data_IF_548544867306
#
_entry.id   IF_548544867306
#
_cell.length_a   1.000
_cell.length_b   1.000
_cell.length_c   1.000
_cell.angle_alpha   90.00
_cell.angle_beta   90.00
_cell.angle_gamma   90.00
#
_symmetry.space_group_name_H-M   'P 1'
#
loop_
_entity.id
_entity.type
_entity.pdbx_description
1 polymer ?
#
# COMPACT_ATOMS: atom_id res chain seq x y z
N UNK A 1 -22.99 4.43 -2.27
CA UNK A 1 -21.83 3.89 -2.53
C UNK A 1 -20.79 4.51 -3.17
N UNK A 2 -20.78 5.01 -4.09
CA UNK A 2 -19.59 5.74 -5.05
C UNK A 2 -19.03 6.84 -4.60
N UNK A 3 -19.09 7.71 -3.68
CA UNK A 3 -18.77 8.62 -3.19
C UNK A 3 -17.49 8.33 -1.62
N UNK A 4 -18.00 6.89 -1.45
CA UNK A 4 -17.28 6.29 -0.38
C UNK A 4 -15.99 5.65 -1.19
N UNK A 5 -16.59 5.30 -2.47
CA UNK A 5 -15.17 4.49 -3.19
C UNK A 5 -14.30 5.31 -3.70
N UNK A 6 -14.94 6.73 -4.43
CA UNK A 6 -13.92 7.65 -4.57
C UNK A 6 -12.89 8.00 -3.60
N UNK A 7 -13.28 8.17 -2.20
CA UNK A 7 -12.51 8.63 -1.16
C UNK A 7 -11.50 7.59 -0.65
N UNK A 8 -11.90 6.14 -0.68
CA UNK A 8 -10.89 5.32 -1.00
C UNK A 8 -10.30 4.85 -1.96
N UNK A 9 -10.30 5.32 -3.01
CA UNK A 9 -9.69 5.39 -4.16
C UNK A 9 -8.40 7.14 -4.02
N UNK A 10 -8.96 7.69 -3.95
CA UNK A 10 -7.89 9.39 -3.44
C UNK A 10 -6.83 8.93 -2.41
N UNK A 11 -7.38 7.75 -1.71
CA UNK A 11 -6.36 7.55 -0.48
C UNK A 11 -5.70 6.62 -0.65
N UNK A 12 -6.34 5.69 -1.89
CA UNK A 12 -5.21 4.62 -2.10
C UNK A 12 -4.11 5.02 -3.25
N UNK A 13 -4.45 6.03 -3.87
CA UNK A 13 -3.32 6.75 -4.87
C UNK A 13 -2.52 7.50 -4.13
N UNK A 14 -3.08 8.00 -2.92
CA UNK A 14 -1.71 8.81 -2.56
C UNK A 14 -0.84 7.72 -1.38
N UNK A 15 -1.19 6.54 -0.94
CA UNK A 15 -0.77 5.88 -0.71
C UNK A 15 0.01 5.01 -1.53
N UNK A 16 -0.08 4.18 -2.89
CA UNK A 16 0.91 4.30 -4.08
C UNK A 16 2.30 5.08 -4.12
N UNK A 17 1.25 6.23 -4.56
CA UNK A 17 2.38 7.31 -4.79
C UNK A 17 3.47 7.81 -3.82
N UNK A 18 3.28 7.68 -2.94
CA UNK A 18 4.80 7.96 -1.41
C UNK A 18 5.25 6.82 -2.05
N UNK A 19 4.71 5.59 -1.64
CA UNK A 19 5.17 4.26 -2.15
C UNK A 19 6.55 4.19 -3.33
N UNK A 20 5.66 4.52 -4.57
CA UNK A 20 6.36 4.28 -5.36
C UNK A 20 8.05 5.05 -5.67
N UNK A 21 7.69 6.33 -5.29
CA UNK A 21 8.80 7.08 -5.60
C UNK A 21 9.65 7.18 -4.72
N UNK A 22 9.46 6.37 -3.51
CA UNK A 22 11.13 5.04 -2.69
C UNK A 22 11.49 4.27 -3.44
N UNK A 23 10.72 3.20 -4.04
CA UNK A 23 10.89 2.43 -5.16
C UNK A 23 11.66 2.95 -5.81
N UNK A 24 11.25 3.90 -6.54
CA UNK A 24 12.48 4.39 -7.49
C UNK A 24 13.95 4.65 -6.97
N UNK A 25 14.33 4.87 -6.00
CA UNK A 25 15.35 5.01 -5.46
C UNK A 25 16.40 4.00 -5.80
N UNK A 26 17.57 4.31 -6.17
CA UNK A 26 18.89 3.17 -7.04
C UNK A 26 19.76 2.55 -5.45
N UNK A 27 19.36 1.52 -5.39
CA UNK A 27 20.17 0.58 -4.53
C UNK A 27 21.32 0.17 -4.15
N UNK A 28 22.42 0.79 -3.60
CA UNK A 28 23.79 0.05 -4.34
C UNK A 28 24.07 -1.56 -3.57
N UNK A 29 24.27 -2.34 -4.04
CA UNK A 29 24.47 -3.56 -4.01
C UNK A 29 25.06 -3.81 -2.46
N UNK A 30 26.22 -3.35 -1.89
CA UNK A 30 26.29 -3.36 -0.65
C UNK A 30 25.24 -3.35 0.51
N UNK A 31 24.15 -2.51 -0.10
CA UNK A 31 23.11 -2.52 0.48
C UNK A 31 21.83 -3.03 0.77
N UNK A 32 22.15 -4.27 -0.07
CA UNK A 32 21.45 -5.49 0.06
C UNK A 32 21.52 -6.65 0.99
N UNK A 33 21.73 -6.64 2.06
CA UNK A 33 22.05 -7.21 2.87
C UNK A 33 20.99 -7.65 3.94
N UNK A 34 20.18 -6.45 4.21
CA UNK A 34 19.55 -6.77 5.39
C UNK A 34 18.03 -5.66 4.76
N UNK A 35 17.34 -7.10 4.99
CA UNK A 35 15.95 -7.10 4.19
C UNK A 35 14.49 -6.32 5.19
N UNK A 36 13.94 -5.42 5.23
CA UNK A 36 13.20 -5.05 6.54
C UNK A 36 11.79 -4.87 6.17
N UNK A 37 10.99 -5.18 6.52
CA UNK A 37 9.31 -4.75 6.58
C UNK A 37 8.60 -3.99 6.93
N UNK A 38 8.36 -2.63 6.06
CA UNK A 38 7.43 -1.38 6.83
C UNK A 38 6.20 -2.23 6.50
N UNK A 39 5.29 -2.47 7.76
CA UNK A 39 3.79 -2.15 7.82
C UNK A 39 3.16 -0.88 8.41
N UNK A 40 2.38 -0.33 7.61
CA UNK A 40 1.40 0.75 7.95
C UNK A 40 -0.06 0.33 8.24
N UNK A 41 -0.90 0.63 9.07
CA UNK A 41 -2.07 0.69 9.12
C UNK A 41 -2.96 1.65 9.29
N UNK A 42 -3.70 2.07 8.50
CA UNK A 42 -4.92 3.07 8.89
C UNK A 42 -6.45 2.87 8.72
N UNK A 43 -7.02 2.94 10.01
CA UNK A 43 -8.55 2.14 9.91
C UNK A 43 -9.18 3.45 9.65
N UNK A 44 -10.19 3.68 8.88
CA UNK A 44 -10.80 4.18 7.96
C UNK A 44 -12.82 4.05 8.60
N UNK A 45 -13.51 4.74 8.89
CA UNK A 45 -14.53 4.60 9.32
C UNK A 45 -15.51 5.26 8.18
N UNK A 46 -16.37 4.54 7.68
CA UNK A 46 -17.08 4.90 6.58
C UNK A 46 -18.35 4.51 7.28
N UNK A 47 -19.29 5.76 7.33
CA UNK A 47 -20.43 5.79 8.02
C UNK A 47 -20.43 4.85 9.11
N UNK A 48 -20.84 3.37 9.22
CA UNK A 48 -21.54 2.10 9.65
C UNK A 48 -20.63 1.02 10.05
N UNK A 49 -19.58 1.27 8.80
CA UNK A 49 -18.42 0.16 8.50
C UNK A 49 -17.12 0.91 8.88
N UNK A 50 -16.45 -0.38 9.47
CA UNK A 50 -14.70 0.20 9.81
C UNK A 50 -14.16 -0.53 8.45
N UNK A 51 -13.15 -0.09 7.70
CA UNK A 51 -12.37 -0.37 6.77
C UNK A 51 -11.29 -0.34 7.30
N UNK A 52 -9.62 -1.06 7.01
CA UNK A 52 -8.35 -0.76 7.52
C UNK A 52 -7.88 -1.16 6.49
N UNK A 53 -7.17 -0.04 5.70
CA UNK A 53 -5.87 0.25 5.12
C UNK A 53 -4.70 -0.46 5.56
N UNK A 54 -4.06 -1.00 4.74
CA UNK A 54 -2.57 -2.16 4.91
C UNK A 54 -1.70 -1.62 3.97
N UNK A 55 -0.72 -1.20 4.03
CA UNK A 55 0.52 -1.20 3.02
C UNK A 55 1.36 -1.64 3.76
N UNK A 56 1.82 -2.70 2.98
CA UNK A 56 2.98 -3.70 3.50
C UNK A 56 4.27 -3.53 2.12
N UNK A 57 5.30 -3.47 2.71
CA UNK A 57 6.41 -2.87 1.84
C UNK A 57 7.62 -4.04 2.32
N UNK A 58 8.60 -4.47 1.54
CA UNK A 58 9.65 -5.64 1.54
C UNK A 58 11.02 -4.68 0.77
N UNK A 59 11.60 -4.67 1.25
CA UNK A 59 13.30 -4.08 0.77
C UNK A 59 14.44 -4.03 1.79
N UNK A 60 15.65 -3.55 1.03
CA UNK A 60 16.91 -3.25 2.03
C UNK A 60 16.23 -2.39 3.08
N UNK A 61 17.40 -2.12 3.89
CA UNK A 61 16.84 -1.74 5.46
C UNK A 61 17.25 -0.19 5.23
N UNK A 62 18.11 0.12 3.86
CA UNK A 62 18.87 1.63 3.46
C UNK A 62 17.47 2.44 2.92
N UNK A 63 16.22 1.24 2.01
CA UNK A 63 15.30 2.44 1.61
C UNK A 63 14.57 2.95 2.96
N UNK A 64 14.88 2.87 3.96
CA UNK A 64 14.33 3.43 5.33
C UNK A 64 13.08 3.03 5.97
N UNK A 65 12.73 2.98 6.90
CA UNK A 65 11.71 2.46 7.29
C UNK A 65 10.96 3.35 7.83
N UNK A 66 10.15 4.51 6.66
CA UNK A 66 9.54 6.03 7.17
C UNK A 66 8.21 6.05 6.77
N UNK A 67 7.48 5.41 7.90
CA UNK A 67 6.44 5.25 8.06
C UNK A 67 5.81 6.57 8.16
N UNK A 68 6.39 7.72 8.62
CA UNK A 68 5.68 9.23 9.00
C UNK A 68 4.90 9.58 7.48
N UNK A 69 5.64 9.89 6.33
CA UNK A 69 4.84 10.21 5.20
C UNK A 69 4.02 9.74 4.85
N UNK A 70 3.64 8.64 4.49
CA UNK A 70 2.36 7.79 4.76
C UNK A 70 1.69 8.27 4.92
N UNK A 71 1.63 8.15 6.83
CA UNK A 71 0.62 8.64 7.53
C UNK A 71 -0.04 9.78 7.42
N UNK A 72 0.93 10.70 7.25
CA UNK A 72 0.37 12.34 7.44
C UNK A 72 -0.05 12.54 6.42
N UNK A 73 0.16 11.89 4.89
CA UNK A 73 -0.70 12.37 3.53
C UNK A 73 -1.83 11.82 3.85
N UNK A 74 -2.06 10.47 4.16
CA UNK A 74 -3.41 9.35 4.23
C UNK A 74 -4.20 10.13 4.95
N UNK A 75 -3.85 10.53 6.11
CA UNK A 75 -4.39 11.50 7.29
C UNK A 75 -4.84 12.66 6.87
N UNK A 76 -4.37 13.55 5.66
CA UNK A 76 -4.31 14.82 5.30
C UNK A 76 -5.82 14.71 4.38
N UNK A 77 -5.44 13.58 3.78
CA UNK A 77 -6.58 13.13 2.97
C UNK A 77 -8.06 12.51 3.41
N UNK A 78 -7.76 12.56 4.30
CA UNK A 78 -9.20 12.21 5.85
C UNK A 78 -10.09 12.95 6.29
N UNK A 79 -9.21 14.67 6.24
CA UNK A 79 -9.75 15.57 6.50
C UNK A 79 -10.90 16.37 5.35
N UNK A 80 -12.13 15.48 5.86
CA UNK A 80 -13.07 15.43 4.82
C UNK A 80 -14.55 14.91 6.02
N UNK A 81 -15.88 15.92 5.89
CA UNK A 81 -16.80 15.48 6.69
C UNK A 81 -17.57 14.45 6.99
N UNK A 82 -17.18 13.13 6.20
CA UNK A 82 -17.82 11.94 6.13
C UNK A 82 -16.89 10.96 6.81
N UNK A 83 -15.41 10.95 6.72
CA UNK A 83 -14.97 9.91 6.90
C UNK A 83 -13.52 10.49 8.39
N UNK A 84 -13.42 9.28 9.00
CA UNK A 84 -12.49 9.46 10.02
C UNK A 84 -11.63 8.45 9.86
N UNK A 85 -10.03 8.79 9.89
CA UNK A 85 -9.04 8.09 9.94
C UNK A 85 -8.52 8.44 11.08
N UNK A 86 -7.84 6.77 11.30
CA UNK A 86 -7.29 6.58 12.94
C UNK A 86 -6.40 5.75 12.39
N UNK A 87 -4.72 6.33 12.38
CA UNK A 87 -3.24 5.63 12.18
C UNK A 87 -3.55 4.89 13.20
N UNK A 88 -3.45 3.80 12.88
CA UNK A 88 -3.74 2.58 14.16
C UNK A 88 -2.31 1.75 14.28
N UNK A 89 -1.02 1.84 13.48
CA UNK A 89 0.20 1.49 13.69
C UNK A 89 0.85 1.75 11.98
N UNK A 90 2.33 2.10 12.73
CA UNK A 90 3.80 2.23 11.67
C UNK A 90 4.68 1.22 12.13
N UNK A 91 5.28 0.31 11.51
CA UNK A 91 6.00 -0.62 12.22
C UNK A 91 7.21 -1.38 11.49
N UNK A 92 8.63 -1.31 11.55
CA UNK A 92 9.35 -1.39 11.04
C UNK A 92 9.82 -2.78 11.47
N UNK A 93 9.99 -4.30 10.72
CA UNK A 93 10.10 -5.01 11.20
C UNK A 93 10.98 -5.83 10.34
N UNK A 94 11.42 -7.24 11.51
CA UNK A 94 12.04 -8.16 10.47
C UNK A 94 11.52 -9.53 9.90
N UNK A 95 10.53 -9.65 10.13
CA UNK A 95 9.30 -10.34 9.82
C UNK A 95 8.41 -9.79 9.50
N UNK A 96 7.53 -10.59 8.74
CA UNK A 96 6.06 -9.96 8.43
C UNK A 96 4.87 -11.24 8.90
N UNK A 97 3.78 -11.09 8.60
CA UNK A 97 3.06 -11.88 8.84
C UNK A 97 2.91 -12.54 7.55
N UNK A 98 2.48 -14.18 7.52
CA UNK A 98 2.75 -14.90 6.65
C UNK A 98 1.54 -14.92 5.42
N UNK A 99 0.60 -13.98 5.90
CA UNK A 99 -0.87 -13.82 4.50
C UNK A 99 -0.04 -12.77 3.74
N UNK A 100 0.54 -11.80 4.76
CA UNK A 100 1.03 -10.18 3.67
C UNK A 100 2.44 -10.89 3.15
N UNK A 101 3.34 -12.11 3.48
CA UNK A 101 4.54 -12.53 2.64
C UNK A 101 4.06 -13.22 0.90
N UNK A 102 3.21 -13.87 1.57
CA UNK A 102 2.01 -14.69 0.41
C UNK A 102 1.70 -13.77 -0.61
N UNK A 103 1.44 -12.92 -0.20
CA UNK A 103 0.63 -11.00 -1.23
C UNK A 103 1.66 -10.63 -1.67
N UNK A 104 3.18 -10.58 -1.10
CA UNK A 104 4.29 -10.02 -1.83
C UNK A 104 4.99 -11.19 -2.49
N UNK A 105 4.74 -12.04 -2.40
CA UNK A 105 5.16 -13.07 -3.39
C UNK A 105 3.91 -13.78 -4.57
N UNK A 106 3.24 -12.73 -4.63
CA UNK A 106 1.99 -12.54 -5.91
C UNK A 106 0.84 -13.42 -5.73
N UNK A 107 0.51 -14.13 -4.81
CA UNK A 107 0.06 -15.66 -4.13
C UNK A 107 -1.07 -14.83 -3.93
N UNK A 108 -2.44 -15.29 -4.37
CA UNK A 108 -4.08 -14.91 -4.30
C UNK A 108 -4.24 -15.22 -2.72
N UNK A 109 -4.81 -13.90 -2.60
CA UNK A 109 -5.72 -13.52 -0.79
C UNK A 109 -6.97 -13.54 -0.85
N UNK A 110 -8.35 -13.71 -0.26
CA UNK A 110 -9.40 -13.56 0.44
C UNK A 110 -9.82 -11.75 -0.39
N UNK A 111 -9.05 -10.98 -0.48
CA UNK A 111 -9.21 -9.35 -1.15
C UNK A 111 -8.44 -9.03 -2.22
N UNK A 112 -8.50 -8.71 -2.66
CA UNK A 112 -7.60 -7.83 -3.90
C UNK A 112 -6.88 -6.95 -3.15
N UNK A 113 -5.76 -7.03 -4.15
CA UNK A 113 -4.64 -5.87 -3.44
C UNK A 113 -3.54 -5.86 -4.61
N UNK A 114 -3.23 -4.19 -4.82
CA UNK A 114 -2.65 -3.81 -5.17
C UNK A 114 -0.99 -4.22 -4.93
N UNK A 115 -0.24 -5.33 -5.99
CA UNK A 115 1.11 -5.53 -5.77
C UNK A 115 2.25 -4.50 -6.70
N UNK A 116 2.95 -3.79 -6.08
CA UNK A 116 4.45 -3.24 -6.50
C UNK A 116 5.53 -3.85 -6.46
N UNK A 117 6.12 -3.69 -7.54
CA UNK A 117 7.56 -4.44 -7.58
C UNK A 117 8.58 -3.60 -8.14
N UNK A 118 9.94 -3.07 -7.85
CA UNK A 118 10.70 -2.37 -8.72
C UNK A 118 11.19 -3.47 -9.72
N UNK A 119 11.21 -2.94 -10.99
CA UNK A 119 11.87 -4.21 -11.97
C UNK A 119 12.94 -4.82 -11.64
N UNK A 120 14.24 -4.25 -11.11
CA UNK A 120 14.74 -4.84 -10.67
C UNK A 120 15.04 -6.03 -9.72
N UNK A 121 13.79 -6.38 -9.13
CA UNK A 121 13.39 -7.03 -8.19
C UNK A 121 14.29 -6.42 -6.49
N UNK A 122 14.52 -5.49 -6.48
CA UNK A 122 15.22 -5.12 -5.14
C UNK A 122 14.00 -4.82 -3.75
N UNK A 123 13.10 -4.35 -4.48
CA UNK A 123 11.82 -4.52 -3.27
C UNK A 123 10.47 -4.17 -3.98
N UNK A 124 9.40 -4.78 -3.00
CA UNK A 124 8.10 -5.14 -3.51
C UNK A 124 7.26 -4.74 -2.33
N UNK A 125 6.08 -3.86 -2.62
CA UNK A 125 4.82 -3.78 -1.62
C UNK A 125 3.62 -4.07 -2.08
N UNK A 126 2.56 -4.21 -1.13
CA UNK A 126 1.30 -4.29 -1.18
C UNK A 126 0.59 -3.16 -0.67
N UNK A 127 -0.66 -3.12 -1.13
CA UNK A 127 -1.71 -2.19 -0.74
C UNK A 127 -3.25 -2.93 -0.82
N UNK A 128 -3.85 -2.92 0.14
CA UNK A 128 -4.64 -3.70 0.42
C UNK A 128 -6.02 -2.79 1.03
N UNK A 129 -7.03 -3.09 1.16
CA UNK A 129 -8.19 -2.85 2.17
C UNK A 129 -8.58 -4.25 2.54
N UNK A 130 -8.71 -4.04 4.14
CA UNK A 130 -9.80 -5.19 4.59
C UNK A 130 -11.13 -4.51 5.56
N UNK A 131 -11.98 -5.54 5.48
CA UNK A 131 -13.61 -4.95 5.75
C UNK A 131 -14.17 -4.26 4.14
N UNK A 132 -13.62 -5.03 2.93
CA UNK A 132 -14.14 -4.49 2.02
C UNK A 132 -15.05 -5.53 1.23
N UNK A 133 -15.55 -5.81 0.12
CA UNK A 133 -16.77 -6.86 -0.27
C UNK A 133 -15.61 -7.10 -1.48
N UNK A 134 -15.51 -8.09 -1.86
CA UNK A 134 -14.92 -8.59 -3.41
C UNK A 134 -14.98 -7.73 -4.51
N UNK A 135 -16.10 -7.44 -4.93
CA UNK A 135 -16.50 -6.27 -5.94
C UNK A 135 -15.31 -5.00 -5.80
N UNK A 136 -15.68 -4.45 -4.35
CA UNK A 136 -14.97 -3.05 -3.75
C UNK A 136 -13.54 -3.23 -4.11
N UNK A 137 -12.71 -4.21 -3.54
CA UNK A 137 -11.63 -4.39 -3.16
C UNK A 137 -11.12 -4.49 -4.78
N UNK A 138 -11.38 -5.38 -5.68
CA UNK A 138 -11.56 -5.36 -7.46
C UNK A 138 -11.15 -3.82 -8.23
N UNK A 139 -12.47 -3.13 -7.46
CA UNK A 139 -12.35 -2.06 -8.22
C UNK A 139 -11.58 -0.96 -7.97
N UNK A 140 -11.38 -1.02 -7.03
CA UNK A 140 -9.86 -0.16 -6.07
C UNK A 140 -9.01 -0.85 -6.82
N UNK A 141 -8.41 -1.68 -6.42
CA UNK A 141 -7.40 -2.32 -7.43
C UNK A 141 -6.80 -2.15 -8.74
N UNK A 142 -7.81 -2.30 -9.52
CA UNK A 142 -8.28 -2.55 -11.06
C UNK A 142 -7.62 -1.03 -10.89
N UNK A 143 -8.65 -0.19 -10.67
CA UNK A 143 -8.50 1.58 -10.99
C UNK A 143 -7.06 2.00 -10.35
N UNK A 144 -6.40 1.75 -9.41
CA UNK A 144 -5.08 1.94 -9.07
C UNK A 144 -3.98 1.61 -10.29
N UNK A 145 -4.20 0.10 -10.46
CA UNK A 145 -2.82 -0.47 -11.06
C UNK A 145 -3.47 0.24 -12.46
N UNK A 146 -4.47 0.75 -13.22
CA UNK A 146 -4.44 1.28 -14.58
C UNK A 146 -4.16 3.10 -14.32
N UNK A 147 -4.49 3.44 -13.18
CA UNK A 147 -3.39 4.95 -12.86
C UNK A 147 -2.16 4.81 -12.51
N UNK A 148 -1.67 4.32 -12.39
CA UNK A 148 -0.08 3.76 -12.51
C UNK A 148 0.36 3.32 -13.44
N UNK A 149 0.14 2.32 -14.02
CA UNK A 149 0.64 1.88 -15.65
C UNK A 149 0.97 3.03 -16.09
N UNK A 150 0.16 3.67 -16.61
CA UNK A 150 0.40 5.08 -17.65
C UNK A 150 1.30 6.00 -17.20
N UNK A 151 2.22 5.67 -16.24
CA UNK A 151 3.26 6.85 -15.88
C UNK A 151 4.72 5.29 -16.24
N UNK A 152 5.55 5.40 -16.85
CA UNK A 152 6.57 5.03 -17.21
C UNK A 152 7.79 5.26 -16.25
N UNK A 153 7.84 3.94 -15.07
CA UNK A 153 8.96 4.38 -14.18
C UNK A 153 9.36 2.81 -14.01
N UNK A 154 10.27 2.81 -12.64
CA UNK A 154 11.18 1.40 -12.31
C UNK A 154 10.08 0.69 -11.59
N UNK A 155 8.89 1.14 -11.50
CA UNK A 155 7.89 0.06 -10.75
C UNK A 155 6.48 -0.52 -11.50
N UNK A 156 6.81 -1.67 -11.46
CA UNK A 156 5.66 -2.65 -11.84
C UNK A 156 4.51 -2.67 -10.92
N UNK A 157 3.34 -2.48 -11.46
CA UNK A 157 1.95 -2.40 -10.74
C UNK A 157 0.92 -3.62 -11.36
N UNK A 158 0.24 -4.16 -10.22
CA UNK A 158 -0.37 -5.58 -10.87
C UNK A 158 -1.61 -5.67 -10.00
N UNK A 159 -3.26 -5.95 -10.27
CA UNK A 159 -3.70 -5.84 -9.49
C UNK A 159 -4.17 -7.81 -8.80
N UNK A 160 -3.91 -8.24 -8.28
CA UNK A 160 -3.89 -9.30 -7.68
C UNK A 160 -5.32 -9.98 -6.71
#
# INVERSE_FOLDING_TARGET
>A
MERILVILLVIAVGAVYVYNNKLDRPISPDQAADIVFLESRLKMTLKDRSVQLVVIGRGPKSLGCIAGPINSHVQDMCKGKDISCVATGVECKKDVDNRYQRMLDKQKASTHYVHMENKNKSAAGVVLFWGLTDRESKTICDYLTQRFRSKPGPVETNCI
#
